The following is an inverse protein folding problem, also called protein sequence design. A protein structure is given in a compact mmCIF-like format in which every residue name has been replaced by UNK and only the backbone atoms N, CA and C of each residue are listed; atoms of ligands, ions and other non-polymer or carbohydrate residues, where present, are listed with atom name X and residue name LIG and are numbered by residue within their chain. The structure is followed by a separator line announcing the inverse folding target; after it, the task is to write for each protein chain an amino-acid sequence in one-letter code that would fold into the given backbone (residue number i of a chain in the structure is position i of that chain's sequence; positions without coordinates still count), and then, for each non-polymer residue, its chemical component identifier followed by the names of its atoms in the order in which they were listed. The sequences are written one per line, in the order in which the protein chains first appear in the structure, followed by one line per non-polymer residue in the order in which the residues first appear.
data_IF_208289630648
#
_entry.id   IF_208289630648
#
_cell.length_a   1.000
_cell.length_b   1.000
_cell.length_c   1.000
_cell.angle_alpha   90.00
_cell.angle_beta   90.00
_cell.angle_gamma   90.00
#
_symmetry.space_group_name_H-M   'P 1'
#
loop_
_entity.id
_entity.type
_entity.pdbx_description
1 polymer ?
#
# COMPACT_ATOMS: atom_id res chain seq x y z
N UNK A 1 -23.86 34.16 -5.63
CA UNK A 1 -23.04 33.09 -5.66
C UNK A 1 -23.20 32.58 -4.47
N UNK A 2 -23.74 31.45 -3.77
CA UNK A 2 -23.42 31.08 -2.76
C UNK A 2 -22.07 30.28 -2.84
N UNK A 3 -20.76 30.74 -1.71
CA UNK A 3 -19.95 29.34 -1.73
C UNK A 3 -20.68 27.73 -1.63
N UNK A 4 -20.09 27.07 -2.68
CA UNK A 4 -20.76 25.59 -2.13
C UNK A 4 -19.94 25.09 -1.22
N UNK A 5 -20.83 25.16 0.22
CA UNK A 5 -19.97 24.77 1.60
C UNK A 5 -19.73 23.25 1.18
N UNK A 6 -18.81 21.97 0.97
CA UNK A 6 -18.65 20.94 1.27
C UNK A 6 -18.74 20.88 2.27
N UNK A 7 -20.13 19.88 2.69
CA UNK A 7 -20.19 18.91 4.23
C UNK A 7 -19.26 18.17 4.40
N UNK A 8 -17.97 17.72 3.28
CA UNK A 8 -17.02 16.50 3.48
C UNK A 8 -15.65 17.25 3.23
N UNK A 9 -14.58 16.47 3.36
CA UNK A 9 -13.05 16.86 3.13
C UNK A 9 -12.85 15.34 2.39
N UNK A 10 -12.59 16.94 0.68
CA UNK A 10 -12.23 15.18 -0.18
C UNK A 10 -10.73 15.09 0.31
N UNK A 11 -10.42 13.64 0.09
CA UNK A 11 -9.29 13.38 -0.18
C UNK A 11 -8.30 13.95 -1.15
N UNK A 12 -9.03 14.11 -2.44
CA UNK A 12 -8.12 14.48 -3.37
C UNK A 12 -7.74 16.01 -2.95
N UNK A 13 -8.23 16.53 -2.37
CA UNK A 13 -7.98 17.95 -2.31
C UNK A 13 -7.36 18.36 -0.74
N UNK A 14 -7.01 17.36 -0.18
CA UNK A 14 -6.08 17.25 0.78
C UNK A 14 -5.03 16.77 0.13
N UNK A 15 -4.66 15.57 -0.01
CA UNK A 15 -3.99 15.58 -1.49
C UNK A 15 -3.09 16.53 -1.93
N UNK A 16 -3.88 17.43 -2.79
CA UNK A 16 -3.83 18.45 -3.77
C UNK A 16 -2.90 19.67 -2.79
N UNK A 17 -3.73 19.58 -1.70
CA UNK A 17 -2.96 20.74 -0.73
C UNK A 17 -1.87 19.89 -0.22
N UNK A 18 -1.53 19.06 0.31
CA UNK A 18 0.12 18.45 0.13
C UNK A 18 1.23 18.57 -0.84
N UNK A 19 0.87 17.83 -1.78
CA UNK A 19 1.86 18.25 -3.05
C UNK A 19 1.99 19.00 -4.08
N UNK A 20 1.02 20.20 -4.15
CA UNK A 20 0.73 21.10 -4.80
C UNK A 20 0.45 20.94 -6.45
N UNK A 21 -0.10 19.73 -6.37
CA UNK A 21 0.06 19.40 -7.77
C UNK A 21 -1.23 18.28 -7.48
N UNK A 22 -1.73 17.71 -8.84
CA UNK A 22 -2.41 16.26 -8.46
C UNK A 22 -1.67 15.21 -8.44
N UNK A 23 -2.38 14.29 -7.69
CA UNK A 23 -2.17 13.03 -7.27
C UNK A 23 -2.94 11.69 -7.70
N UNK A 24 -2.39 10.62 -8.09
CA UNK A 24 -2.69 9.37 -8.02
C UNK A 24 -2.38 8.28 -7.33
N UNK A 25 -3.12 7.22 -7.22
CA UNK A 25 -2.75 6.25 -6.32
C UNK A 25 -2.52 5.45 -7.50
N UNK A 26 -1.47 4.63 -7.27
CA UNK A 26 -0.92 3.67 -8.18
C UNK A 26 -1.27 2.44 -8.26
N UNK A 27 -1.48 0.97 -7.77
CA UNK A 27 -2.02 -0.15 -7.00
C UNK A 27 -0.42 -0.86 -7.42
N UNK A 28 0.00 -1.43 -6.60
CA UNK A 28 0.93 -2.76 -6.77
C UNK A 28 0.79 -4.02 -5.89
N UNK A 29 1.27 -4.68 -6.73
CA UNK A 29 1.33 -6.09 -6.08
C UNK A 29 2.79 -6.89 -5.42
N UNK A 30 3.09 -7.16 -4.47
CA UNK A 30 4.47 -6.69 -3.56
C UNK A 30 4.46 -8.20 -3.75
N UNK A 31 3.61 -9.22 -3.93
CA UNK A 31 3.52 -10.62 -4.31
C UNK A 31 3.73 -11.25 -2.36
N UNK A 32 2.82 -10.61 -1.40
CA UNK A 32 2.60 -10.45 -0.26
C UNK A 32 1.18 -11.63 0.07
N UNK A 33 1.03 -12.27 1.21
CA UNK A 33 -0.18 -13.24 0.98
C UNK A 33 -1.05 -12.23 2.22
N UNK A 34 -1.88 -13.21 2.58
CA UNK A 34 -2.88 -12.89 3.87
C UNK A 34 -2.93 -14.24 4.91
N UNK A 35 -2.70 -14.09 6.23
CA UNK A 35 -2.97 -15.18 7.32
C UNK A 35 -4.51 -16.11 7.24
N UNK A 36 -5.71 -15.59 6.47
CA UNK A 36 -6.46 -15.90 6.15
C UNK A 36 -6.94 -17.19 4.91
N UNK A 37 -5.31 -17.26 4.17
CA UNK A 37 -5.01 -17.86 2.88
C UNK A 37 -4.21 -18.77 2.91
N UNK A 38 -2.90 -18.57 3.84
CA UNK A 38 -1.72 -19.21 3.78
C UNK A 38 -1.92 -20.57 4.71
N UNK A 39 -2.66 -20.11 5.65
CA UNK A 39 -3.25 -21.28 6.89
C UNK A 39 -2.77 -20.94 7.80
N UNK A 40 -2.38 -19.99 7.58
CA UNK A 40 -1.61 -19.43 9.48
C UNK A 40 -3.15 -19.11 10.44
N UNK A 41 -3.71 -18.48 9.71
CA UNK A 41 -5.18 -18.87 10.58
C UNK A 41 -6.38 -19.00 10.33
N UNK A 42 -6.61 -19.65 8.85
CA UNK A 42 -7.65 -19.22 7.49
C UNK A 42 -6.70 -19.94 6.23
N UNK A 43 -7.81 -20.72 5.35
CA UNK A 43 -7.50 -21.20 3.93
C UNK A 43 -8.95 -20.60 3.52
N UNK A 44 -8.51 -20.45 1.98
CA UNK A 44 -9.84 -19.49 1.38
C UNK A 44 -9.52 -18.16 0.98
N UNK A 45 -9.13 -17.49 2.16
CA UNK A 45 -9.60 -16.11 2.62
C UNK A 45 -11.00 -15.76 3.11
N UNK A 46 -11.21 -14.45 3.12
CA UNK A 46 -12.70 -14.27 3.37
C UNK A 46 -13.56 -13.62 2.47
N UNK A 47 -15.10 -14.31 2.68
CA UNK A 47 -15.82 -14.70 1.83
C UNK A 47 -16.00 -13.19 0.99
N UNK A 48 -15.99 -12.05 1.22
CA UNK A 48 -15.93 -10.73 0.15
C UNK A 48 -14.59 -10.42 0.14
N UNK A 49 -13.58 -10.83 0.07
CA UNK A 49 -11.87 -10.58 -0.30
C UNK A 49 -12.08 -11.09 -1.40
N UNK A 50 -11.88 -10.32 -2.67
CA UNK A 50 -11.95 -10.47 -4.18
C UNK A 50 -10.88 -9.27 -4.79
N UNK A 51 -9.62 -10.01 -4.67
CA UNK A 51 -8.32 -9.22 -5.36
C UNK A 51 -8.52 -8.85 -6.74
N UNK A 52 -9.20 -9.30 -7.14
CA UNK A 52 -9.32 -9.56 -8.54
C UNK A 52 -9.96 -8.02 -8.99
N UNK A 53 -10.83 -7.98 -8.27
CA UNK A 53 -11.53 -6.48 -8.76
C UNK A 53 -11.02 -5.15 -8.21
N UNK A 54 -9.86 -5.31 -7.41
CA UNK A 54 -9.06 -4.00 -7.85
C UNK A 54 -7.61 -3.91 -8.07
N UNK A 55 -7.67 -5.00 -8.56
CA UNK A 55 -5.75 -5.45 -9.21
C UNK A 55 -5.95 -5.07 -10.70
N UNK A 56 -5.60 -3.72 -10.85
CA UNK A 56 -5.44 -3.78 -12.67
C UNK A 56 -4.43 -4.64 -12.90
N UNK A 57 -4.59 -4.80 -14.76
CA UNK A 57 -3.77 -5.92 -15.28
C UNK A 57 -2.57 -5.62 -15.43
N UNK A 58 -1.70 -4.79 -14.88
CA UNK A 58 -0.33 -3.87 -14.98
C UNK A 58 0.06 -4.95 -13.48
N UNK A 59 -0.41 -5.08 -12.22
CA UNK A 59 -0.11 -5.50 -10.93
C UNK A 59 -0.21 -7.15 -11.15
N UNK A 60 1.01 -7.46 -11.14
CA UNK A 60 1.88 -8.88 -11.15
C UNK A 60 2.70 -8.97 -10.26
N UNK A 61 2.49 -9.74 -9.55
CA UNK A 61 3.83 -10.61 -8.49
C UNK A 61 4.98 -10.86 -8.74
N UNK A 62 5.43 -11.42 -10.23
CA UNK A 62 6.16 -11.53 -10.72
C UNK A 62 6.87 -10.49 -10.96
N UNK A 63 6.60 -9.14 -11.27
CA UNK A 63 7.22 -8.21 -12.01
C UNK A 63 7.97 -7.49 -11.27
N UNK A 64 8.65 -6.30 -10.91
CA UNK A 64 9.35 -5.32 -9.77
C UNK A 64 8.65 -4.47 -9.64
N UNK A 65 8.56 -3.78 -8.33
CA UNK A 65 7.53 -2.76 -7.95
C UNK A 65 7.73 -1.60 -8.96
N UNK A 66 9.07 -1.24 -9.42
CA UNK A 66 9.30 -0.37 -10.39
C UNK A 66 8.39 -0.28 -11.35
N UNK A 67 8.86 -1.75 -11.96
CA UNK A 67 8.37 -2.33 -13.37
C UNK A 67 6.39 -1.78 -13.20
N UNK A 68 6.17 -2.18 -11.93
CA UNK A 68 4.17 -2.34 -12.18
C UNK A 68 3.90 -0.85 -11.74
N UNK A 69 4.78 0.49 -11.11
CA UNK A 69 4.69 1.57 -11.26
C UNK A 69 4.88 2.31 -12.52
N UNK A 70 5.70 2.31 -13.25
CA UNK A 70 6.09 2.93 -14.60
C UNK A 70 4.80 2.37 -15.30
N UNK A 71 4.23 0.96 -15.52
CA UNK A 71 3.03 0.61 -16.00
C UNK A 71 1.79 1.54 -15.66
N UNK A 72 1.67 1.37 -13.91
CA UNK A 72 1.03 2.34 -13.80
C UNK A 72 0.74 3.83 -13.86
N UNK A 73 1.83 4.57 -14.07
CA UNK A 73 1.73 5.60 -14.25
C UNK A 73 1.41 6.07 -16.04
N UNK A 74 1.76 5.01 -16.97
CA UNK A 74 1.27 5.02 -18.38
C UNK A 74 -0.35 4.49 -18.65
N UNK A 75 -0.75 3.72 -17.22
CA UNK A 75 -2.24 3.69 -17.60
C UNK A 75 -2.99 4.56 -16.87
N UNK A 76 -2.59 5.41 -15.98
CA UNK A 76 -3.25 6.77 -15.69
C UNK A 76 -2.72 8.02 -16.06
N UNK A 77 -2.06 7.83 -17.40
CA UNK A 77 -1.34 9.22 -18.35
C UNK A 77 -2.75 9.94 -18.59
N UNK A 78 -3.81 9.70 -19.07
CA UNK A 78 -4.94 10.52 -19.36
C UNK A 78 -5.31 11.40 -18.21
N UNK A 79 -4.97 10.75 -16.81
CA UNK A 79 -5.44 11.84 -15.69
C UNK A 79 -4.42 12.93 -15.37
N UNK A 80 -3.15 13.33 -16.29
CA UNK A 80 -2.31 14.27 -15.94
C UNK A 80 -1.75 14.39 -14.49
N UNK A 81 -2.00 13.50 -13.48
CA UNK A 81 -1.25 13.11 -12.62
C UNK A 81 0.47 13.57 -12.64
N UNK A 82 0.76 14.46 -11.74
CA UNK A 82 2.50 14.66 -11.41
C UNK A 82 2.58 13.93 -10.64
N UNK A 83 2.36 13.72 -9.45
CA UNK A 83 2.88 12.61 -8.21
C UNK A 83 2.07 11.36 -7.85
N UNK A 84 2.76 10.77 -7.49
CA UNK A 84 1.82 9.42 -7.60
C UNK A 84 2.22 9.08 -6.23
N UNK A 85 0.84 7.75 -5.35
CA UNK A 85 1.27 7.70 -4.30
C UNK A 85 1.32 5.68 -4.74
N UNK A 86 2.33 4.95 -4.39
CA UNK A 86 2.61 3.53 -4.64
C UNK A 86 1.04 2.75 -3.62
N UNK A 87 0.62 2.09 -4.31
CA UNK A 87 -0.64 1.29 -3.03
C UNK A 87 -0.63 -0.29 -2.90
N UNK A 88 0.18 -0.39 -2.13
CA UNK A 88 0.12 -1.94 -1.47
C UNK A 88 -1.59 -2.57 -1.54
N UNK A 89 -2.14 -2.38 -2.37
CA UNK A 89 -3.57 -3.29 -1.68
C UNK A 89 -3.50 -4.41 -1.67
N UNK A 90 -3.18 -5.35 -2.29
CA UNK A 90 -3.57 -6.93 -2.43
C UNK A 90 -3.24 -7.68 -1.31
N UNK A 91 -4.15 -7.93 -0.77
CA UNK A 91 -3.96 -8.93 0.72
C UNK A 91 -3.21 -8.18 1.95
N UNK A 92 -2.48 -8.74 2.67
CA UNK A 92 -2.12 -8.05 4.00
C UNK A 92 -0.40 -7.52 3.67
N UNK A 93 -0.49 -6.15 3.67
CA UNK A 93 0.82 -6.02 2.89
C UNK A 93 2.36 -5.49 4.06
N UNK A 94 1.67 -5.90 5.43
CA UNK A 94 2.40 -6.30 6.22
C UNK A 94 2.71 -6.90 7.09
N UNK A 95 2.51 -8.18 6.26
CA UNK A 95 2.60 -9.78 7.10
C UNK A 95 3.49 -10.45 5.24
N UNK A 96 4.63 -11.10 6.32
CA UNK A 96 5.41 -12.03 5.26
C UNK A 96 4.83 -13.55 6.08
N UNK A 97 4.88 -14.62 4.84
CA UNK A 97 4.95 -15.80 5.21
C UNK A 97 5.49 -16.99 5.81
N UNK A 98 5.74 -17.28 6.54
CA UNK A 98 6.31 -18.66 6.92
C UNK A 98 7.44 -18.72 8.12
N UNK A 99 7.08 -17.75 9.22
CA UNK A 99 8.37 -17.60 10.40
C UNK A 99 7.68 -18.14 11.82
N UNK A 100 6.48 -18.94 11.40
CA UNK A 100 6.09 -20.03 12.37
C UNK A 100 5.70 -19.42 13.46
N UNK A 101 5.84 -18.11 14.10
CA UNK A 101 5.34 -17.10 14.92
C UNK A 101 4.06 -17.29 14.95
N UNK A 102 3.35 -17.82 16.08
CA UNK A 102 1.63 -17.32 15.99
C UNK A 102 1.62 -16.03 16.89
N UNK A 103 2.44 -15.63 17.15
CA UNK A 103 2.41 -14.27 17.84
C UNK A 103 2.38 -13.05 16.60
N UNK A 104 1.67 -12.73 16.60
CA UNK A 104 0.98 -11.54 15.27
C UNK A 104 1.77 -10.70 15.90
N UNK A 105 3.04 -10.45 16.70
CA UNK A 105 3.67 -8.88 17.33
C UNK A 105 5.19 -9.12 17.00
N UNK A 106 5.41 -10.24 16.57
CA UNK A 106 6.95 -10.51 16.57
C UNK A 106 7.65 -10.35 14.68
N UNK A 107 8.18 -9.77 14.08
CA UNK A 107 8.68 -9.89 12.67
C UNK A 107 9.88 -10.43 13.31
N UNK A 108 10.84 -11.51 12.30
CA UNK A 108 11.80 -11.56 12.32
C UNK A 108 12.63 -10.43 11.22
N UNK A 109 14.10 -10.14 11.08
CA UNK A 109 14.75 -9.43 10.74
C UNK A 109 15.40 -9.41 9.42
N UNK A 110 14.71 -10.82 8.78
CA UNK A 110 14.45 -11.34 7.37
C UNK A 110 13.61 -10.62 6.90
N UNK A 111 12.35 -10.89 7.45
CA UNK A 111 10.93 -10.31 7.15
C UNK A 111 10.48 -9.16 6.94
N UNK A 112 10.68 -8.20 7.66
CA UNK A 112 10.77 -6.66 8.35
C UNK A 112 11.83 -6.33 6.85
N UNK A 113 13.00 -6.77 6.59
CA UNK A 113 13.77 -6.54 5.60
C UNK A 113 13.19 -6.79 3.98
N UNK A 114 12.84 -7.95 3.92
CA UNK A 114 11.79 -8.10 3.01
C UNK A 114 10.59 -6.99 2.35
N UNK A 115 9.63 -6.73 3.65
CA UNK A 115 8.72 -6.12 3.65
C UNK A 115 9.60 -4.73 3.40
N UNK A 116 10.49 -3.80 3.74
CA UNK A 116 11.23 -2.73 3.85
C UNK A 116 11.66 -2.43 2.68
N UNK A 117 12.66 -3.59 1.98
CA UNK A 117 12.99 -3.28 0.23
C UNK A 117 11.60 -3.20 -0.42
N UNK A 118 10.23 -3.50 -0.31
CA UNK A 118 9.12 -3.19 -1.31
C UNK A 118 9.19 -2.32 -1.39
N UNK A 119 8.98 -1.47 -0.12
CA UNK A 119 8.31 0.01 0.17
C UNK A 119 9.70 0.29 -0.53
N UNK A 120 10.76 0.34 -0.16
CA UNK A 120 12.15 1.50 -0.76
C UNK A 120 12.00 1.68 -2.16
N UNK A 121 11.95 0.09 -2.72
CA UNK A 121 11.78 0.40 -4.15
C UNK A 121 10.92 1.38 -4.91
N UNK A 122 9.66 1.13 -4.38
CA UNK A 122 9.02 2.38 -4.74
C UNK A 122 9.14 3.25 -4.43
N UNK A 123 9.41 4.15 -3.37
CA UNK A 123 10.01 4.91 -3.39
C UNK A 123 10.89 5.70 -3.84
N UNK A 124 11.91 4.88 -4.59
CA UNK A 124 13.14 5.27 -5.47
C UNK A 124 13.01 5.78 -6.84
N UNK A 125 11.33 6.03 -7.23
CA UNK A 125 10.81 6.10 -8.36
C UNK A 125 10.60 7.71 -8.06
N UNK A 126 11.23 8.97 -9.02
CA UNK A 126 11.17 10.22 -8.57
C UNK A 126 9.73 10.77 -8.92
N UNK A 127 8.54 10.25 -9.35
CA UNK A 127 7.46 10.75 -9.06
C UNK A 127 6.44 10.09 -8.14
N UNK A 128 6.91 9.33 -7.48
CA UNK A 128 6.35 8.65 -6.16
C UNK A 128 6.84 9.67 -5.04
N UNK A 129 5.75 9.80 -4.46
CA UNK A 129 5.41 10.99 -3.34
C UNK A 129 5.45 10.33 -2.14
N UNK A 130 5.15 8.97 -1.97
CA UNK A 130 4.32 8.10 -0.86
C UNK A 130 4.24 6.85 -0.78
N UNK A 131 3.40 6.87 0.17
CA UNK A 131 3.06 4.94 -0.05
C UNK A 131 1.85 4.77 0.67
N UNK A 132 0.68 3.91 0.46
CA UNK A 132 -0.22 3.88 1.18
C UNK A 132 -0.26 1.94 1.14
N UNK A 133 -0.53 1.93 2.75
CA UNK A 133 -0.55 0.27 2.87
C UNK A 133 -1.62 -0.03 3.28
N UNK A 134 -2.21 -1.23 2.53
CA UNK A 134 -3.71 -1.98 3.12
C UNK A 134 -2.93 -2.89 3.86
N UNK A 135 -3.64 -3.14 5.34
CA UNK A 135 -3.16 -4.53 6.03
C UNK A 135 -4.60 -4.40 7.22
N UNK A 136 -4.23 -5.55 7.81
CA UNK A 136 -4.94 -6.14 9.31
C UNK A 136 -4.43 -5.49 10.38
N UNK A 137 -5.53 -5.15 11.04
CA UNK A 137 -4.59 -4.38 12.74
C UNK A 137 -3.85 -5.42 13.24
N UNK A 138 -4.05 -6.91 12.78
CA UNK A 138 -3.74 -7.59 14.04
C UNK A 138 -2.56 -8.29 13.17
N UNK A 139 -2.07 -7.77 11.89
CA UNK A 139 -0.50 -8.09 11.02
C UNK A 139 0.34 -7.27 11.20
N UNK A 140 0.49 -6.35 12.39
CA UNK A 140 1.57 -4.79 12.19
C UNK A 140 1.80 -5.03 13.27
N UNK A 141 3.46 -4.66 13.19
CA UNK A 141 4.17 -4.88 14.29
C UNK A 141 4.35 -2.94 14.75
N UNK A 142 5.27 -3.45 16.43
CA UNK A 142 5.70 -1.60 16.14
C UNK A 142 6.93 -1.15 15.64
N UNK A 143 7.86 -1.89 15.03
CA UNK A 143 8.85 -2.18 14.60
C UNK A 143 8.54 -1.29 13.16
N UNK A 144 7.70 -2.08 12.47
CA UNK A 144 7.00 -1.96 11.54
C UNK A 144 6.35 -0.09 11.16
N UNK A 145 5.57 0.19 12.35
CA UNK A 145 5.14 1.55 12.71
C UNK A 145 6.21 2.57 13.11
N UNK A 146 7.12 2.23 13.89
CA UNK A 146 8.19 2.98 14.03
C UNK A 146 8.94 3.57 12.63
N UNK A 147 9.35 2.33 11.31
CA UNK A 147 9.54 2.31 10.24
C UNK A 147 9.20 3.09 9.34
N UNK A 148 7.34 3.32 9.60
CA UNK A 148 6.39 3.94 8.95
C UNK A 148 6.40 5.60 9.31
N UNK A 149 7.28 5.99 10.48
CA UNK A 149 6.94 7.08 11.46
C UNK A 149 7.81 7.67 11.12
N UNK A 150 9.23 7.07 10.85
CA UNK A 150 10.20 7.66 10.18
C UNK A 150 10.36 7.95 9.05
N UNK A 151 9.63 6.93 7.59
CA UNK A 151 9.81 7.52 6.37
C UNK A 151 8.41 8.50 6.21
N UNK A 152 7.34 8.89 7.22
CA UNK A 152 6.65 9.93 7.60
C UNK A 152 7.32 11.37 7.65
N UNK A 153 8.42 11.53 7.61
CA UNK A 153 9.12 12.57 8.17
C UNK A 153 9.40 13.25 6.57
N UNK A 154 10.15 12.55 5.27
CA UNK A 154 10.31 12.80 4.09
C UNK A 154 8.59 12.41 3.07
N UNK A 155 8.35 11.35 3.40
CA UNK A 155 7.29 11.01 1.85
C UNK A 155 5.79 10.88 2.86
N UNK A 156 5.12 10.60 2.06
CA UNK A 156 3.14 10.50 2.49
C UNK A 156 3.32 9.45 2.77
N UNK A 157 2.75 8.69 3.89
CA UNK A 157 2.69 7.57 4.19
C UNK A 157 1.02 7.65 4.82
N UNK A 158 0.50 6.35 4.25
CA UNK A 158 -0.72 6.20 4.60
C UNK A 158 -1.02 4.76 5.10
N UNK A 159 -1.45 3.96 6.55
CA UNK A 159 -1.38 2.91 6.57
C UNK A 159 -2.76 2.53 7.23
N UNK A 160 -3.98 1.87 5.71
CA UNK A 160 -5.17 1.81 5.75
C UNK A 160 -5.64 0.55 6.84
N UNK A 161 -6.36 0.38 7.58
CA UNK A 161 -6.59 -0.83 8.04
C UNK A 161 -7.94 -1.89 7.82
N UNK A 162 -7.56 -3.09 7.63
CA UNK A 162 -9.16 -3.34 7.13
C UNK A 162 -9.55 -4.22 8.50
N UNK A 163 -11.33 -3.67 8.90
CA UNK A 163 -11.21 -3.70 10.17
C UNK A 163 -12.94 -4.59 10.11
N UNK A 164 -13.39 -5.26 8.95
CA UNK A 164 -14.31 -5.93 8.89
C UNK A 164 -14.36 -7.06 9.56
#
# INVERSE_FOLDING_TARGET
MSPNILTYNKYADALNERFGCRVQKVSVNAGFTCPNRDGSKGKGGCIYCNNRSFSPPYCNPESSISSQIEEGIRFFSKYKSQKYIAYFQSYTNTYVRGNGSTDSYSISDSDFETLVAKYDEALRHPQVGGIAVGTRPDCITERLLDYFAELSAKYYVLVEYGVE
#
